data_IF_965340487633
#
_entry.id   IF_965340487633
#
_cell.length_a   1.000
_cell.length_b   1.000
_cell.length_c   1.000
_cell.angle_alpha   90.00
_cell.angle_beta   90.00
_cell.angle_gamma   90.00
#
_symmetry.space_group_name_H-M   'P 1'
#
loop_
_entity.id
_entity.type
_entity.pdbx_description
1 polymer ?
#
# COMPACT_ATOMS: atom_id res chain seq x y z
N UNK A 1 -10.87 -12.78 15.86
CA UNK A 1 -9.37 -12.63 15.29
C UNK A 1 -9.44 -12.32 13.50
N UNK A 2 -9.05 -11.56 13.12
CA UNK A 2 -9.23 -10.51 11.36
C UNK A 2 -8.58 -11.51 10.87
N UNK A 3 -8.75 -12.33 10.11
CA UNK A 3 -7.34 -12.68 8.99
C UNK A 3 -7.41 -11.56 7.51
N UNK A 4 -6.01 -11.78 7.32
CA UNK A 4 -5.65 -10.57 6.36
C UNK A 4 -4.90 -12.26 5.36
N UNK A 5 -4.59 -11.38 4.17
CA UNK A 5 -4.73 -11.94 3.05
C UNK A 5 -2.95 -11.21 3.09
N UNK A 6 -1.77 -12.14 2.63
CA UNK A 6 -0.13 -12.04 2.23
C UNK A 6 0.27 -12.88 1.74
N UNK A 7 1.49 -12.50 0.83
CA UNK A 7 2.43 -13.60 -0.15
C UNK A 7 2.81 -14.57 0.86
N UNK A 8 3.44 -15.24 0.61
CA UNK A 8 3.84 -16.91 1.53
C UNK A 8 5.31 -16.01 1.66
N UNK A 9 6.30 -15.12 1.27
CA UNK A 9 7.30 -15.03 1.24
C UNK A 9 7.10 -13.85 2.74
N UNK A 10 5.85 -12.95 2.71
CA UNK A 10 5.87 -12.52 3.92
C UNK A 10 5.22 -12.92 5.30
N UNK A 11 4.29 -14.41 4.78
CA UNK A 11 3.76 -15.23 6.19
C UNK A 11 5.50 -16.12 6.44
N UNK A 12 6.29 -16.13 5.59
CA UNK A 12 7.37 -17.05 5.81
C UNK A 12 8.64 -15.33 6.37
N UNK A 13 8.45 -14.77 6.08
CA UNK A 13 9.87 -13.89 6.69
C UNK A 13 9.31 -13.56 8.28
N UNK A 14 10.86 -13.03 9.07
CA UNK A 14 10.45 -12.88 10.65
C UNK A 14 9.95 -11.51 10.74
N UNK A 15 9.27 -11.06 12.06
CA UNK A 15 9.36 -9.61 12.20
C UNK A 15 10.58 -8.67 12.04
N UNK A 16 11.96 -9.24 11.91
CA UNK A 16 12.91 -8.02 12.17
C UNK A 16 13.23 -7.83 10.48
N UNK A 17 13.03 -9.00 9.42
CA UNK A 17 12.55 -8.95 8.05
C UNK A 17 12.13 -7.93 7.75
N UNK A 18 10.48 -8.13 7.81
CA UNK A 18 9.13 -7.30 7.61
C UNK A 18 9.38 -6.11 7.93
N UNK A 19 10.31 -5.34 9.15
CA UNK A 19 10.65 -3.93 9.81
C UNK A 19 11.55 -3.24 8.71
N UNK A 20 12.31 -4.19 7.92
CA UNK A 20 13.42 -3.67 7.18
C UNK A 20 12.73 -3.29 5.72
N UNK A 21 11.41 -3.99 5.12
CA UNK A 21 10.69 -3.20 4.04
C UNK A 21 9.99 -2.33 3.94
N UNK A 22 8.94 -2.42 5.54
CA UNK A 22 7.83 -1.92 5.62
C UNK A 22 7.99 -0.61 6.01
N UNK A 23 7.43 0.33 5.23
CA UNK A 23 7.73 1.84 5.96
C UNK A 23 6.03 2.22 6.35
N UNK A 24 5.26 1.50 7.04
CA UNK A 24 3.69 2.50 6.84
C UNK A 24 2.66 2.59 5.79
N UNK A 25 1.67 3.66 6.59
CA UNK A 25 0.24 3.48 4.99
C UNK A 25 1.06 5.10 4.62
N UNK A 26 2.21 5.04 3.59
CA UNK A 26 2.49 6.18 3.17
C UNK A 26 4.12 5.85 2.19
N UNK A 27 4.33 6.57 0.74
CA UNK A 27 5.19 6.75 0.10
C UNK A 27 6.86 6.83 0.73
N UNK A 28 7.05 6.43 1.85
CA UNK A 28 8.40 7.36 2.64
C UNK A 28 8.38 8.97 2.91
N UNK A 29 9.07 9.30 3.67
CA UNK A 29 9.36 11.07 3.76
C UNK A 29 8.16 11.86 4.19
N UNK A 30 8.74 12.71 4.08
CA UNK A 30 7.97 14.46 4.33
C UNK A 30 6.21 14.14 4.17
N UNK A 31 6.14 13.68 2.83
CA UNK A 31 4.67 13.48 2.78
C UNK A 31 4.20 12.61 3.30
N UNK A 32 4.33 11.64 4.54
CA UNK A 32 3.64 10.41 5.10
C UNK A 32 2.80 11.06 6.26
N UNK A 33 3.48 12.14 6.95
CA UNK A 33 2.34 12.99 7.95
C UNK A 33 1.45 13.51 7.53
N UNK A 34 0.91 13.17 6.38
CA UNK A 34 -0.10 13.63 6.17
C UNK A 34 -1.50 12.89 5.56
N UNK A 35 -0.90 11.38 5.70
CA UNK A 35 -1.83 10.20 4.94
C UNK A 35 -1.79 9.71 6.28
N UNK A 36 -3.14 9.35 7.10
CA UNK A 36 -3.16 8.56 8.50
C UNK A 36 -2.84 7.12 8.40
N UNK A 37 -2.16 6.60 8.82
CA UNK A 37 -2.17 4.63 9.34
C UNK A 37 -3.94 4.57 9.70
N UNK A 38 -4.59 5.45 10.48
CA UNK A 38 -6.11 5.51 10.65
C UNK A 38 -6.78 5.55 9.93
N UNK A 39 -8.33 5.35 9.86
CA UNK A 39 -9.47 5.03 9.47
C UNK A 39 -10.44 5.79 9.99
N UNK A 40 -11.23 6.59 10.85
CA UNK A 40 -11.53 7.03 11.72
C UNK A 40 -11.44 5.80 12.48
N UNK A 41 -9.64 6.12 13.18
CA UNK A 41 -9.73 5.60 14.42
C UNK A 41 -9.17 3.75 13.84
N UNK A 42 -9.80 3.37 13.72
CA UNK A 42 -9.29 2.23 12.69
C UNK A 42 -7.95 2.18 12.02
N UNK A 43 -6.71 1.18 12.99
CA UNK A 43 -5.40 1.23 12.46
C UNK A 43 -5.57 0.24 10.71
N UNK A 44 -4.89 0.91 9.87
CA UNK A 44 -4.78 0.08 8.70
C UNK A 44 -3.18 -0.21 8.25
N UNK A 45 -2.51 -0.16 9.21
CA UNK A 45 -0.99 -0.62 9.10
C UNK A 45 -0.58 -2.00 8.45
N UNK A 46 -1.37 -3.04 9.35
CA UNK A 46 -1.06 -4.08 8.67
C UNK A 46 -1.05 -4.89 7.61
N UNK A 47 -2.49 -3.99 6.82
CA UNK A 47 -2.37 -3.69 5.32
C UNK A 47 -1.69 -3.30 4.23
N UNK A 48 -0.91 -1.70 5.22
CA UNK A 48 -0.26 -1.40 4.14
C UNK A 48 1.58 -2.12 4.61
N UNK A 49 1.70 -2.89 5.70
CA UNK A 49 2.73 -3.65 5.44
C UNK A 49 3.16 -4.74 4.48
N UNK A 50 1.66 -5.03 4.22
CA UNK A 50 1.41 -6.30 3.51
C UNK A 50 1.63 -5.77 1.68
N UNK A 51 1.04 -4.52 2.05
CA UNK A 51 1.43 -3.56 0.67
C UNK A 51 2.80 -3.30 0.06
N UNK A 52 3.53 -2.72 1.22
CA UNK A 52 4.70 -2.33 0.94
C UNK A 52 5.62 -3.63 0.63
N UNK A 53 5.76 -4.58 1.34
CA UNK A 53 5.87 -5.92 1.30
C UNK A 53 5.95 -6.55 -0.46
N UNK A 54 4.85 -6.54 -1.10
CA UNK A 54 4.31 -7.41 -2.41
C UNK A 54 5.50 -6.09 -3.00
N UNK A 55 5.45 -4.33 -2.89
CA UNK A 55 5.89 -3.74 -3.60
C UNK A 55 7.21 -3.72 -3.58
N UNK A 56 7.71 -4.30 -2.68
CA UNK A 56 9.45 -4.18 -2.52
C UNK A 56 9.82 -5.54 -3.34
N UNK A 57 8.86 -6.88 -3.44
CA UNK A 57 9.46 -7.95 -3.73
C UNK A 57 8.70 -7.95 -5.46
N UNK A 58 7.83 -7.32 -5.53
CA UNK A 58 7.34 -6.98 -6.88
C UNK A 58 7.98 -6.72 -8.37
N UNK A 59 7.76 -7.31 -9.50
CA UNK A 59 9.01 -7.27 -10.43
C UNK A 59 7.64 -6.16 -12.07
N UNK A 60 6.85 -6.77 -12.08
CA UNK A 60 5.94 -6.56 -12.88
C UNK A 60 5.20 -5.83 -12.05
N UNK A 61 4.27 -5.04 -14.02
CA UNK A 61 2.90 -4.47 -12.96
C UNK A 61 1.49 -5.34 -13.47
N UNK A 62 1.78 -6.28 -13.16
CA UNK A 62 0.95 -7.17 -12.75
C UNK A 62 0.85 -7.78 -10.98
N UNK A 63 2.14 -7.24 -10.56
CA UNK A 63 2.49 -7.76 -9.54
C UNK A 63 2.16 -6.03 -8.47
N UNK A 64 2.27 -5.15 -8.93
CA UNK A 64 2.04 -4.11 -8.60
C UNK A 64 0.30 -3.92 -8.59
N UNK A 65 -0.62 -4.18 -9.46
CA UNK A 65 -2.01 -4.33 -9.67
C UNK A 65 -2.17 -5.51 -8.74
N UNK A 66 -1.74 -6.61 -8.16
CA UNK A 66 -2.35 -7.47 -7.03
C UNK A 66 -2.02 -6.73 -5.99
N UNK A 67 -1.01 -6.22 -5.62
CA UNK A 67 -0.12 -5.76 -4.25
C UNK A 67 -1.59 -4.56 -4.21
N UNK A 68 -2.19 -4.08 -5.08
CA UNK A 68 -3.05 -2.60 -4.62
C UNK A 68 -4.05 -3.10 -4.57
N UNK A 69 -4.80 -4.78 -5.00
CA UNK A 69 -6.13 -5.04 -4.62
C UNK A 69 -5.53 -5.99 -3.81
N UNK A 70 -4.66 -6.32 -2.98
CA UNK A 70 -4.38 -6.77 -1.77
C UNK A 70 -4.94 -5.69 -0.89
N UNK A 71 -4.32 -4.79 -0.99
CA UNK A 71 -4.41 -3.83 -0.01
C UNK A 71 -6.02 -3.21 0.29
N UNK A 72 -6.72 -3.03 -0.95
CA UNK A 72 -8.39 -2.56 -0.60
C UNK A 72 -8.51 -3.62 0.30
N UNK A 73 -8.69 -5.00 -0.14
CA UNK A 73 -9.13 -6.54 0.05
C UNK A 73 -8.75 -6.18 1.69
N UNK A 74 -7.73 -5.94 1.74
CA UNK A 74 -7.06 -5.92 3.44
C UNK A 74 -7.58 -5.32 4.23
N UNK A 75 -8.26 -4.17 3.87
CA UNK A 75 -8.77 -2.86 4.36
C UNK A 75 -9.85 -3.20 4.95
N UNK A 76 -10.83 -4.06 3.86
CA UNK A 76 -11.89 -4.01 3.62
C UNK A 76 -12.39 -5.20 4.75
N UNK A 77 -11.59 -6.20 4.89
CA UNK A 77 -11.47 -7.17 6.02
C UNK A 77 -11.04 -6.69 7.57
N UNK A 78 -10.00 -5.43 7.52
CA UNK A 78 -10.34 -5.12 9.13
C UNK A 78 -11.37 -3.85 9.12
N UNK A 79 -11.85 -3.19 8.31
CA UNK A 79 -13.35 -2.41 8.24
C UNK A 79 -14.63 -3.04 8.78
N UNK A 80 -14.78 -4.47 8.22
CA UNK A 80 -15.76 -6.15 8.43
C UNK A 80 -15.33 -6.39 9.88
N UNK A 81 -14.09 -6.63 10.00
CA UNK A 81 -13.59 -7.75 11.44
C UNK A 81 -13.59 -6.32 12.48
N UNK A 82 -13.78 -5.53 12.33
CA UNK A 82 -13.68 -4.75 13.32
C UNK A 82 -14.57 -4.83 14.41
N UNK A 83 -14.13 -5.19 15.34
CA UNK A 83 -15.61 -5.15 16.98
C UNK A 83 -15.39 -3.84 17.97
N UNK A 84 -16.87 -3.98 18.25
CA UNK A 84 -17.21 -2.33 19.61
C UNK A 84 -18.53 -2.08 18.29
N UNK A 85 -19.19 -1.06 19.71
CA UNK A 85 -20.03 -0.76 18.86
C UNK A 85 -19.77 0.56 17.76
N UNK A 86 -18.90 1.64 18.08
CA UNK A 86 -18.64 1.94 17.27
C UNK A 86 -17.96 1.65 15.67
N UNK A 87 -17.54 0.76 15.80
CA UNK A 87 -16.96 0.00 14.44
C UNK A 87 -18.17 -0.73 14.03
N UNK A 88 -19.28 -1.27 14.61
CA UNK A 88 -20.14 -1.42 13.78
C UNK A 88 -21.41 -0.46 13.29
N UNK A 89 -20.79 0.57 13.36
CA UNK A 89 -22.08 1.45 12.57
C UNK A 89 -21.89 1.59 11.15
N UNK A 90 -23.09 1.75 10.64
CA UNK A 90 -23.34 1.46 9.09
C UNK A 90 -22.35 2.51 8.48
N UNK A 91 -23.14 3.86 9.71
CA UNK A 91 -22.30 5.10 8.82
C UNK A 91 -20.69 5.44 9.27
N UNK A 92 -20.16 4.77 10.13
CA UNK A 92 -18.53 4.09 10.37
C UNK A 92 -17.88 3.39 9.29
N UNK A 93 -18.70 2.56 9.02
CA UNK A 93 -18.38 1.43 7.86
C UNK A 93 -18.58 2.33 6.77
N UNK A 94 -19.41 2.76 6.32
CA UNK A 94 -19.22 3.47 4.85
C UNK A 94 -18.37 4.17 4.74
N UNK A 95 -18.36 5.39 5.77
CA UNK A 95 -17.11 5.82 5.96
C UNK A 95 -15.77 5.63 5.56
N UNK A 96 -15.20 4.53 6.36
CA UNK A 96 -13.93 3.50 6.18
C UNK A 96 -14.14 3.46 4.94
N UNK A 97 -14.84 2.53 4.23
CA UNK A 97 -14.74 2.04 2.79
C UNK A 97 -15.01 3.42 2.12
N UNK A 98 -15.04 4.58 2.00
CA UNK A 98 -15.37 5.34 1.18
C UNK A 98 -13.45 5.65 1.31
N UNK A 99 -12.81 5.85 1.89
CA UNK A 99 -11.35 6.14 2.58
C UNK A 99 -10.61 4.81 1.86
N UNK A 100 -11.04 3.70 2.17
CA UNK A 100 -10.53 2.98 1.51
C UNK A 100 -10.36 2.76 0.16
N UNK A 101 -11.63 3.22 -1.00
CA UNK A 101 -11.24 3.09 -2.16
C UNK A 101 -10.53 4.15 -2.45
N UNK A 102 -10.70 5.50 -1.45
CA UNK A 102 -9.31 6.70 -2.16
C UNK A 102 -8.30 6.27 -2.11
N UNK A 103 -7.34 5.35 -0.67
CA UNK A 103 -6.22 5.09 -0.94
C UNK A 103 -5.89 4.01 -1.88
N UNK A 104 -6.90 3.16 -2.06
CA UNK A 104 -6.38 2.17 -3.56
C UNK A 104 -6.57 3.01 -4.76
N UNK A 105 -7.26 4.39 -4.92
CA UNK A 105 -6.95 4.92 -6.22
C UNK A 105 -5.93 5.68 -6.26
N UNK A 106 -5.52 6.12 -4.90
CA UNK A 106 -4.18 6.39 -5.15
C UNK A 106 -2.93 5.93 -5.24
N UNK A 107 -2.59 5.02 -4.99
CA UNK A 107 -1.76 3.65 -5.17
C UNK A 107 -1.73 3.59 -6.61
N UNK A 108 -3.34 2.99 -6.65
CA UNK A 108 -3.21 2.53 -8.22
C UNK A 108 -3.31 3.40 -9.05
N UNK A 109 -3.36 4.88 -8.67
CA UNK A 109 -3.10 5.52 -10.27
C UNK A 109 -1.79 6.06 -10.12
N UNK A 110 -1.36 6.56 -8.67
CA UNK A 110 -0.13 7.60 -8.45
C UNK A 110 1.20 6.49 -8.00
N UNK A 111 0.65 5.59 -7.74
CA UNK A 111 1.85 4.57 -6.92
C UNK A 111 2.83 4.03 -8.20
N UNK A 112 2.92 4.47 -8.95
CA UNK A 112 3.97 3.85 -10.19
C UNK A 112 5.26 3.81 -9.58
N UNK A 113 5.79 5.34 -9.55
CA UNK A 113 7.03 5.71 -8.71
C UNK A 113 7.61 5.21 -7.82
N UNK A 114 6.90 4.88 -6.90
CA UNK A 114 7.06 4.05 -5.78
C UNK A 114 7.27 2.57 -5.80
N UNK A 115 6.34 1.98 -6.24
CA UNK A 115 6.83 0.10 -6.82
C UNK A 115 8.04 0.25 -8.02
N UNK A 116 8.30 1.14 -9.05
CA UNK A 116 9.36 0.79 -9.63
C UNK A 116 10.87 1.32 -9.21
N UNK A 117 10.71 1.96 -7.78
CA UNK A 117 12.14 2.70 -7.05
C UNK A 117 13.17 1.11 -7.06
N UNK A 118 14.18 1.02 -7.74
CA UNK A 118 15.29 0.68 -7.58
C UNK A 118 15.40 -0.88 -8.69
N UNK A 119 13.81 -0.44 -9.73
CA UNK A 119 13.57 -1.79 -10.31
C UNK A 119 13.77 -1.79 -11.66
N UNK A 120 13.92 -0.16 -12.33
CA UNK A 120 14.40 0.25 -13.31
C UNK A 120 15.86 0.12 -13.85
N UNK A 121 16.49 -0.75 -15.09
CA UNK A 121 17.70 -0.64 -15.24
C UNK A 121 18.43 0.62 -15.35
N UNK A 122 19.22 1.19 -14.76
CA UNK A 122 19.90 2.28 -15.00
C UNK A 122 20.33 2.44 -16.89
N UNK A 123 20.90 1.52 -17.46
CA UNK A 123 21.16 1.61 -19.07
C UNK A 123 19.70 2.32 -19.61
N UNK A 124 18.34 2.08 -19.00
CA UNK A 124 17.09 2.29 -19.80
C UNK A 124 16.66 3.67 -19.14
N UNK A 125 17.71 4.33 -18.33
CA UNK A 125 16.68 5.84 -17.80
C UNK A 125 18.00 6.39 -18.26
N UNK A 126 17.33 7.96 -18.86
CA UNK A 126 18.06 8.96 -19.98
C UNK A 126 17.75 10.28 -18.87
N UNK A 127 18.70 11.14 -19.07
CA UNK A 127 18.82 12.74 -18.01
C UNK A 127 17.41 13.20 -19.36
N UNK A 128 16.22 13.78 -18.50
CA UNK A 128 15.42 14.68 -19.00
C UNK A 128 15.74 15.84 -20.23
N UNK A 129 16.89 16.05 -19.99
CA UNK A 129 17.27 16.99 -20.51
C UNK A 129 18.15 16.54 -22.12
N UNK A 130 18.50 15.38 -21.84
CA UNK A 130 19.04 14.15 -23.19
C UNK A 130 18.16 14.01 -24.22
N UNK A 131 16.80 13.75 -23.55
CA UNK A 131 15.48 13.50 -23.97
C UNK A 131 14.62 14.63 -24.84
N UNK A 132 14.76 15.66 -24.22
CA UNK A 132 14.52 16.77 -24.90
C UNK A 132 15.21 17.76 -25.65
N UNK A 133 16.21 16.94 -26.34
CA UNK A 133 16.99 17.93 -27.81
C UNK A 133 15.84 17.45 -28.90
N UNK A 134 14.96 17.87 -29.02
CA UNK A 134 14.33 17.55 -30.62
C UNK A 134 15.32 18.99 -31.22
N UNK A 135 16.17 18.31 -32.44
CA UNK A 135 17.25 19.58 -33.83
C UNK A 135 16.04 20.46 -34.34
#
# INVERSE_FOLDING_TARGET
>A
MIKLYAPDSYVAASAAVRCQVVNGCGPGGWKVDLIPDTMWGLSVAPACDIHDWMYATGQTIADKDEADRTFLNNVLRLIDGADGWFNQLWLVKKLRRLRAREYYEAVHLFGGPAFWVGKNPDTHLIAAGEASARA
#
